data_IF_653230481801
#
_entry.id   IF_653230481801
#
_cell.length_a   1.000
_cell.length_b   1.000
_cell.length_c   1.000
_cell.angle_alpha   90.00
_cell.angle_beta   90.00
_cell.angle_gamma   90.00
#
_symmetry.space_group_name_H-M   'P 1'
#
loop_
_entity.id
_entity.type
_entity.pdbx_description
1 polymer ?
#
# COMPACT_ATOMS: atom_id res chain seq x y z
N UNK A 1 -4.55 6.12 -17.02
CA UNK A 1 -3.79 6.04 -16.31
C UNK A 1 -4.17 5.04 -14.81
N UNK A 2 -3.20 4.09 -14.45
CA UNK A 2 -3.27 3.36 -13.46
C UNK A 2 -3.14 4.37 -12.60
N UNK A 3 -3.50 4.07 -11.14
CA UNK A 3 -3.21 4.64 -9.97
C UNK A 3 -2.31 3.26 -9.49
N UNK A 4 -1.11 4.29 -8.69
CA UNK A 4 0.36 3.30 -8.26
C UNK A 4 -0.63 2.94 -6.91
N UNK A 5 -0.50 1.88 -6.33
CA UNK A 5 -1.17 1.30 -4.98
C UNK A 5 -0.20 1.88 -3.82
N UNK A 6 1.28 2.01 -4.04
CA UNK A 6 1.96 2.71 -3.38
C UNK A 6 1.34 4.19 -3.28
N UNK A 7 1.28 5.14 -4.29
CA UNK A 7 0.75 6.31 -3.93
C UNK A 7 -0.55 6.65 -2.99
N UNK A 8 -1.10 5.60 -3.42
CA UNK A 8 -3.14 5.24 -2.35
C UNK A 8 -2.62 5.71 -1.69
N UNK A 9 -1.62 4.64 -0.96
CA UNK A 9 -1.39 4.20 0.52
C UNK A 9 -0.60 5.57 1.31
N UNK A 10 0.00 6.18 0.60
CA UNK A 10 0.79 7.25 0.63
C UNK A 10 -0.11 8.46 1.23
N UNK A 11 -0.73 8.97 0.69
CA UNK A 11 -1.91 9.85 -0.07
C UNK A 11 -2.61 9.87 1.40
N UNK A 12 -3.51 8.52 1.44
CA UNK A 12 -4.21 7.81 2.86
C UNK A 12 -3.44 8.66 4.46
N UNK A 13 -2.22 7.89 4.20
CA UNK A 13 -1.54 8.05 5.47
C UNK A 13 -1.07 9.31 5.98
N UNK A 14 -0.43 10.24 4.95
CA UNK A 14 -0.37 12.06 4.94
C UNK A 14 -1.79 12.61 5.63
N UNK A 15 -2.91 11.95 4.89
CA UNK A 15 -3.84 12.57 5.30
C UNK A 15 -4.21 12.30 6.82
N UNK A 16 -3.51 11.30 6.92
CA UNK A 16 -3.92 10.75 8.59
C UNK A 16 -3.46 11.45 9.58
N UNK A 17 -1.80 11.75 9.09
CA UNK A 17 -0.92 11.73 10.19
C UNK A 17 -0.29 13.10 9.32
N UNK A 18 -1.10 14.55 9.63
CA UNK A 18 -0.89 15.45 8.63
C UNK A 18 1.16 15.80 9.09
N UNK A 19 1.84 15.75 10.37
CA UNK A 19 2.77 15.71 11.06
C UNK A 19 3.82 14.79 10.68
N UNK A 20 3.64 13.83 9.68
CA UNK A 20 4.59 12.39 9.36
C UNK A 20 4.67 12.72 8.43
N UNK A 21 5.89 12.75 7.75
CA UNK A 21 5.72 12.60 6.06
C UNK A 21 5.94 11.51 5.95
N UNK A 22 5.11 10.47 4.81
CA UNK A 22 4.90 9.18 4.04
C UNK A 22 6.31 9.33 2.73
N UNK A 23 6.55 8.24 2.46
CA UNK A 23 7.64 8.36 0.75
C UNK A 23 7.34 7.16 0.89
N UNK A 24 7.67 7.14 -0.42
CA UNK A 24 7.37 5.87 -1.08
C UNK A 24 9.15 5.24 -0.97
N UNK A 25 9.33 4.11 -0.38
CA UNK A 25 10.58 3.60 -0.40
C UNK A 25 11.03 2.76 -1.59
N UNK A 26 11.88 3.75 -2.24
CA UNK A 26 12.69 3.20 -3.45
C UNK A 26 13.86 2.76 -3.37
N UNK A 27 14.25 2.61 -2.06
CA UNK A 27 15.76 2.13 -1.65
C UNK A 27 16.81 2.51 -2.09
N UNK A 28 16.46 4.45 -2.09
CA UNK A 28 17.19 5.44 -2.12
C UNK A 28 17.73 5.99 -0.80
N UNK A 29 17.18 5.17 0.27
CA UNK A 29 17.95 5.85 1.49
C UNK A 29 17.79 7.05 2.31
N UNK A 30 16.66 7.61 2.08
CA UNK A 30 16.59 9.16 2.35
C UNK A 30 16.20 8.73 4.05
N UNK A 31 17.41 9.46 4.54
CA UNK A 31 17.08 9.30 6.13
C UNK A 31 16.95 10.81 6.76
N UNK A 32 15.71 10.90 7.16
CA UNK A 32 15.11 11.97 8.33
C UNK A 32 15.24 11.73 9.68
N UNK A 33 15.55 12.59 10.32
CA UNK A 33 16.19 12.54 11.47
C UNK A 33 14.86 12.77 12.56
N UNK A 34 13.88 13.06 12.29
CA UNK A 34 12.75 12.89 12.59
C UNK A 34 11.86 11.71 12.47
N UNK A 35 10.74 11.04 12.52
CA UNK A 35 9.81 10.22 12.84
C UNK A 35 9.18 10.33 11.13
N UNK A 36 9.19 9.43 10.25
CA UNK A 36 8.62 9.76 9.27
C UNK A 36 8.31 8.35 8.63
N UNK A 37 7.50 7.83 7.79
CA UNK A 37 6.98 6.49 7.05
C UNK A 37 7.43 5.80 5.90
N UNK A 38 7.44 4.98 5.40
CA UNK A 38 7.97 4.40 3.82
C UNK A 38 6.83 3.43 3.73
N UNK A 39 6.34 3.70 2.28
CA UNK A 39 5.72 2.57 1.79
C UNK A 39 5.88 2.13 0.70
N UNK A 40 6.70 1.31 0.56
CA UNK A 40 7.61 -0.11 -0.75
C UNK A 40 6.43 -1.32 -1.31
N UNK A 41 6.39 -1.36 -2.49
CA UNK A 41 5.74 -2.13 -2.80
C UNK A 41 6.77 -3.79 -3.01
N UNK A 42 6.68 -4.65 -2.34
CA UNK A 42 7.38 -5.74 -2.58
C UNK A 42 7.33 -6.96 -3.61
N UNK A 43 5.60 -6.84 -4.05
CA UNK A 43 5.41 -7.83 -4.87
C UNK A 43 3.99 -7.40 -5.98
N UNK A 44 3.83 -7.89 -6.79
CA UNK A 44 2.34 -8.14 -7.37
C UNK A 44 2.60 -9.18 -8.38
N UNK A 45 1.08 -9.78 -8.09
CA UNK A 45 1.01 -10.66 -8.91
C UNK A 45 -0.54 -10.64 -9.58
N UNK A 46 -1.32 -11.55 -10.45
CA UNK A 46 -2.35 -11.97 -10.81
C UNK A 46 -2.85 -12.95 -9.82
N UNK A 47 -4.33 -12.49 -9.87
CA UNK A 47 -4.82 -13.67 -9.17
C UNK A 47 -5.63 -13.96 -10.06
N UNK A 48 -5.96 -15.67 -9.60
CA UNK A 48 -6.97 -16.73 -10.62
C UNK A 48 -6.97 -16.19 -12.39
N UNK A 49 -8.12 -16.98 -12.75
CA UNK A 49 -8.07 -16.92 -14.54
C UNK A 49 -9.06 -15.44 -14.54
N UNK A 50 -8.71 -15.13 -15.98
CA UNK A 50 -9.52 -13.76 -16.49
C UNK A 50 -11.12 -14.20 -16.55
N UNK A 51 -11.41 -12.95 -15.53
CA UNK A 51 -13.22 -12.88 -15.55
C UNK A 51 -13.67 -12.20 -16.24
N UNK A 52 -14.79 -12.64 -16.45
CA UNK A 52 -16.22 -11.97 -17.35
C UNK A 52 -15.46 -10.88 -18.23
N UNK A 53 -15.65 -10.63 -19.66
CA UNK A 53 -16.13 -9.50 -20.68
C UNK A 53 -17.13 -9.16 -19.92
N UNK A 54 -16.94 -7.87 -19.71
CA UNK A 54 -18.10 -7.08 -19.74
C UNK A 54 -18.13 -6.11 -20.70
N UNK A 55 -19.51 -6.32 -21.45
CA UNK A 55 -19.51 -5.68 -22.39
C UNK A 55 -20.02 -4.19 -22.12
N UNK A 56 -19.83 -3.42 -22.68
CA UNK A 56 -19.93 -1.79 -22.56
C UNK A 56 -21.00 -1.53 -23.90
N UNK A 57 -21.87 -0.68 -23.59
CA UNK A 57 -22.70 0.56 -24.44
C UNK A 57 -22.47 0.15 -26.00
N UNK A 58 -21.00 0.42 -26.16
CA UNK A 58 -20.18 0.92 -27.87
C UNK A 58 -19.74 -0.66 -28.57
N UNK A 59 -20.11 -1.75 -28.25
CA UNK A 59 -19.69 -2.99 -28.52
C UNK A 59 -18.57 -3.30 -28.06
N UNK A 60 -17.82 -2.31 -27.43
CA UNK A 60 -16.21 -3.02 -26.76
C UNK A 60 -16.25 -3.94 -25.47
N UNK A 61 -15.57 -4.73 -25.66
CA UNK A 61 -15.64 -5.56 -24.24
C UNK A 61 -14.02 -5.39 -23.33
N UNK A 62 -14.18 -5.34 -22.09
CA UNK A 62 -13.95 -5.38 -20.90
C UNK A 62 -13.83 -6.69 -20.38
N UNK A 63 -12.13 -6.58 -20.17
CA UNK A 63 -11.85 -7.75 -19.27
C UNK A 63 -10.88 -7.61 -18.21
N UNK A 64 -11.76 -8.27 -16.82
CA UNK A 64 -10.84 -7.42 -15.08
C UNK A 64 -10.49 -9.15 -14.87
N UNK A 65 -9.36 -9.18 -14.41
CA UNK A 65 -8.67 -9.94 -13.74
C UNK A 65 -8.40 -9.48 -12.86
N UNK A 66 -8.58 -9.70 -11.41
CA UNK A 66 -8.08 -9.37 -10.02
C UNK A 66 -6.34 -9.37 -10.17
N UNK A 67 -5.98 -8.28 -9.82
CA UNK A 67 -4.25 -8.15 -9.22
C UNK A 67 -3.88 -7.88 -7.93
N UNK A 68 -3.03 -8.52 -7.39
CA UNK A 68 -2.73 -8.35 -5.72
C UNK A 68 -1.66 -7.65 -5.45
N UNK A 69 -1.31 -6.68 -4.86
CA UNK A 69 -0.13 -6.15 -4.57
C UNK A 69 0.46 -6.06 -3.04
N UNK A 70 1.54 -6.70 -2.84
CA UNK A 70 1.81 -6.89 -1.73
C UNK A 70 2.69 -5.77 -1.36
N UNK A 71 2.54 -4.72 -0.17
CA UNK A 71 3.27 -3.75 0.42
C UNK A 71 3.77 -3.77 1.78
N UNK A 72 4.53 -2.80 2.08
CA UNK A 72 5.05 -2.68 3.44
C UNK A 72 4.75 -1.35 3.79
N UNK A 73 4.12 -1.66 5.16
CA UNK A 73 4.01 0.14 5.71
C UNK A 73 5.33 -0.03 6.55
N UNK A 74 6.30 0.77 6.61
CA UNK A 74 7.49 1.17 7.48
C UNK A 74 6.89 2.28 8.87
N UNK A 75 7.64 2.62 9.58
CA UNK A 75 7.70 3.81 10.73
C UNK A 75 8.90 3.92 10.76
N UNK A 76 9.85 4.66 10.83
CA UNK A 76 10.86 4.72 11.24
C UNK A 76 11.36 6.06 12.17
N UNK A 77 12.13 5.94 13.50
CA UNK A 77 12.08 6.72 14.19
C UNK A 77 13.78 6.40 14.93
N UNK A 78 14.37 7.54 16.05
CA UNK A 78 14.99 6.60 16.79
C UNK A 78 14.19 5.81 18.32
N UNK A 79 15.51 4.64 18.43
CA UNK A 79 14.42 3.96 20.04
C UNK A 79 14.05 4.39 20.56
N UNK A 80 13.77 5.88 21.24
CA UNK A 80 13.25 6.49 22.17
C UNK A 80 11.48 7.19 21.18
N UNK A 81 12.08 7.62 20.31
CA UNK A 81 10.65 7.74 19.48
C UNK A 81 9.19 7.12 19.65
N UNK A 82 7.86 7.07 19.39
CA UNK A 82 7.25 6.96 18.88
C UNK A 82 6.64 6.61 18.13
N UNK A 83 7.81 5.67 16.99
CA UNK A 83 7.78 5.37 15.89
C UNK A 83 6.56 3.86 15.68
N UNK A 84 6.67 3.08 17.17
CA UNK A 84 6.23 1.70 17.47
C UNK A 84 4.87 2.18 17.25
N UNK A 85 4.51 2.72 18.07
CA UNK A 85 3.44 2.95 18.67
C UNK A 85 2.40 4.01 17.08
N UNK A 86 3.19 4.65 16.49
CA UNK A 86 2.29 5.15 15.50
C UNK A 86 1.89 3.87 14.32
N UNK A 87 3.32 2.62 14.03
CA UNK A 87 3.08 1.64 13.61
C UNK A 87 1.65 0.48 13.90
N UNK A 88 2.07 0.31 14.60
CA UNK A 88 0.62 -0.28 15.91
C UNK A 88 -0.66 0.13 15.65
N UNK A 89 -0.62 1.19 15.53
CA UNK A 89 -1.66 2.71 15.20
C UNK A 89 -2.45 2.38 13.97
N UNK A 90 -1.18 2.38 12.61
CA UNK A 90 -1.57 2.14 11.53
C UNK A 90 -2.55 0.88 11.15
N UNK A 91 -1.54 0.00 11.93
CA UNK A 91 -2.25 -1.06 11.47
C UNK A 91 -3.28 -1.75 11.76
N UNK A 92 -3.57 -0.98 13.19
CA UNK A 92 -4.88 -1.09 13.83
C UNK A 92 -5.92 -0.13 13.20
N UNK A 93 -5.72 0.60 12.62
CA UNK A 93 -6.99 1.89 11.87
C UNK A 93 -6.63 1.23 10.26
N UNK A 94 -6.18 0.55 9.95
CA UNK A 94 -6.35 -0.10 7.99
C UNK A 94 -7.22 -0.80 8.16
N UNK A 95 -7.77 -2.06 9.26
CA UNK A 95 -8.41 -2.60 9.55
C UNK A 95 -10.12 -2.61 10.11
N UNK A 96 -10.31 -0.95 10.08
CA UNK A 96 -11.04 -0.89 10.52
C UNK A 96 -12.40 -0.40 8.67
N UNK A 97 -13.53 -0.50 9.36
CA UNK A 97 -14.16 0.07 7.99
C UNK A 97 -14.21 1.59 6.81
N UNK A 98 -13.80 2.28 7.89
CA UNK A 98 -13.62 3.55 7.48
C UNK A 98 -12.75 3.16 6.95
N UNK A 99 -11.64 2.99 6.57
CA UNK A 99 -9.98 2.99 6.09
C UNK A 99 -10.61 1.94 5.18
N UNK A 100 -11.10 0.79 4.91
CA UNK A 100 -11.48 -0.15 4.42
C UNK A 100 -11.98 0.64 2.53
N UNK A 101 -13.36 1.66 3.41
CA UNK A 101 -14.26 2.41 2.72
C UNK A 101 -13.32 3.75 1.52
N UNK A 102 -12.36 4.35 2.41
CA UNK A 102 -11.44 4.71 1.71
C UNK A 102 -10.25 4.17 0.69
N UNK A 103 -9.84 2.93 1.04
CA UNK A 103 -9.44 2.29 -0.49
C UNK A 103 -10.44 2.00 -1.56
N UNK A 104 -11.29 1.56 -1.11
CA UNK A 104 -12.27 1.25 -2.15
C UNK A 104 -12.85 2.33 -2.74
N UNK A 105 -13.26 3.49 -2.34
CA UNK A 105 -13.40 4.79 -3.34
C UNK A 105 -12.35 4.90 -4.17
N UNK A 106 -10.64 4.28 -4.12
CA UNK A 106 -9.57 4.31 -5.02
C UNK A 106 -9.62 3.27 -5.63
N UNK A 107 -10.05 1.94 -5.59
CA UNK A 107 -11.15 1.07 -6.31
C UNK A 107 -9.46 -0.09 -5.90
N UNK A 108 -9.24 -0.28 -4.59
CA UNK A 108 -8.72 -1.09 -3.82
C UNK A 108 -9.13 -1.79 -2.54
N UNK A 109 -9.29 -3.04 -2.58
CA UNK A 109 -9.81 -3.82 -1.43
C UNK A 109 -8.54 -4.03 -0.76
N UNK A 110 -8.52 -3.44 0.70
CA UNK A 110 -7.56 -3.68 1.63
C UNK A 110 -7.34 -4.68 2.35
N UNK A 111 -6.00 -5.31 2.55
CA UNK A 111 -6.04 -6.63 3.48
C UNK A 111 -5.08 -6.42 4.67
N UNK A 112 -5.34 -6.24 5.66
CA UNK A 112 -3.95 -5.90 6.99
C UNK A 112 -3.83 -7.74 7.51
N UNK A 113 -3.42 -8.04 7.58
CA UNK A 113 -2.82 -9.79 8.27
C UNK A 113 -2.29 -8.85 9.93
N UNK A 114 -2.91 -9.77 11.02
CA UNK A 114 -2.89 -9.84 12.41
C UNK A 114 -1.35 -10.25 12.35
N UNK A 115 -0.26 -9.95 11.84
CA UNK A 115 0.86 -10.33 12.43
C UNK A 115 1.32 -9.30 13.27
N UNK A 116 2.65 -9.60 14.09
CA UNK A 116 3.77 -8.87 14.71
C UNK A 116 4.29 -8.37 13.64
N UNK A 117 4.34 -6.82 14.02
CA UNK A 117 4.99 -5.54 13.32
C UNK A 117 7.17 -6.15 13.53
N UNK A 118 7.32 -6.26 12.48
CA UNK A 118 8.41 -6.38 12.37
C UNK A 118 9.67 -4.70 13.44
N UNK A 119 10.33 -5.36 13.63
CA UNK A 119 11.48 -4.56 14.09
C UNK A 119 12.91 -4.76 13.62
N UNK A 120 13.46 -3.41 12.12
CA UNK A 120 14.31 -4.04 11.98
C UNK A 120 15.36 -2.44 12.15
N UNK A 121 16.69 -2.87 12.78
CA UNK A 121 17.61 -1.39 12.99
C UNK A 121 18.18 -1.03 12.38
N UNK A 122 18.55 0.08 12.34
CA UNK A 122 18.33 1.01 11.05
C UNK A 122 20.19 1.62 11.57
N UNK A 123 21.43 1.36 10.86
CA UNK A 123 22.61 2.36 11.83
C UNK A 123 22.89 3.16 10.77
N UNK A 124 22.95 4.36 11.02
CA UNK A 124 22.85 6.04 10.23
C UNK A 124 24.14 6.28 10.73
N UNK A 125 25.30 6.68 10.19
CA UNK A 125 26.21 7.10 11.01
C UNK A 125 26.85 6.70 12.29
N UNK A 126 26.54 7.12 13.58
CA UNK A 126 27.17 6.82 14.71
C UNK A 126 25.38 6.77 15.22
N UNK A 127 24.25 7.03 15.15
CA UNK A 127 23.23 6.74 15.60
C UNK A 127 22.79 5.39 15.34
N UNK A 128 21.64 5.00 15.90
CA UNK A 128 20.67 3.72 15.88
C UNK A 128 19.41 4.46 15.13
N UNK A 129 18.33 3.64 14.05
CA UNK A 129 16.97 4.31 14.28
C UNK A 129 16.46 2.95 14.00
N UNK A 130 14.94 2.54 14.04
CA UNK A 130 14.45 1.30 14.03
C UNK A 130 13.39 1.96 13.67
N UNK A 131 13.13 0.50 12.51
CA UNK A 131 11.96 0.87 11.11
C UNK A 131 11.70 -0.07 11.88
N UNK A 132 9.60 -0.02 12.28
CA UNK A 132 8.74 -1.20 12.44
C UNK A 132 8.00 -0.83 11.65
N UNK A 133 7.95 -2.49 10.31
CA UNK A 133 6.88 -2.33 9.58
C UNK A 133 5.89 -3.29 9.34
N UNK A 134 5.17 -3.48 8.83
CA UNK A 134 3.84 -4.51 8.67
C UNK A 134 3.29 -4.09 7.18
N UNK A 135 3.14 -5.83 6.57
CA UNK A 135 3.02 -5.71 5.06
C UNK A 135 0.90 -5.55 4.91
N UNK A 136 0.98 -5.17 4.01
CA UNK A 136 -0.21 -5.29 3.60
C UNK A 136 -1.04 -5.51 2.01
N UNK A 137 -1.62 -6.01 2.34
CA UNK A 137 -2.52 -6.73 0.72
C UNK A 137 -3.48 -5.70 -0.05
N UNK A 138 -3.01 -5.16 -1.13
CA UNK A 138 -3.79 -4.19 -1.52
C UNK A 138 -4.12 -5.15 -3.59
N UNK A 139 -5.81 -5.57 -3.43
CA UNK A 139 -6.40 -6.24 -4.48
C UNK A 139 -7.18 -5.21 -5.18
N UNK A 140 -6.96 -4.98 -6.60
CA UNK A 140 -7.59 -3.97 -7.65
C UNK A 140 -8.01 -5.56 -8.87
N UNK A 141 -8.96 -4.91 -9.69
CA UNK A 141 -9.32 -5.37 -10.96
C UNK A 141 -8.54 -4.35 -11.81
N UNK A 142 -7.70 -5.08 -12.65
CA UNK A 142 -6.76 -4.85 -13.84
C UNK A 142 -7.57 -5.17 -15.20
N UNK A 143 -8.32 -3.84 -15.42
CA UNK A 143 -9.25 -4.04 -16.67
C UNK A 143 -8.58 -3.77 -18.20
N UNK A 144 -8.19 -4.19 -18.80
CA UNK A 144 -8.42 -4.40 -20.33
C UNK A 144 -9.34 -4.81 -21.68
N UNK A 145 -9.26 -3.43 -22.19
CA UNK A 145 -10.71 -3.49 -23.11
C UNK A 145 -9.89 -3.72 -24.53
N UNK A 146 -10.66 -4.59 -24.78
CA UNK A 146 -10.05 -5.50 -26.16
C UNK A 146 -11.17 -5.23 -27.17
N UNK A 147 -10.68 -4.48 -27.69
CA UNK A 147 -11.33 -3.98 -29.56
C UNK A 147 -11.81 -4.67 -30.81
N UNK A 148 -12.97 -5.25 -30.96
CA UNK A 148 -13.64 -6.14 -31.42
C UNK A 148 -12.99 -7.42 -31.94
N UNK A 149 -12.80 -8.22 -30.79
CA UNK A 149 -12.83 -9.72 -31.16
C UNK A 149 -14.35 -10.06 -31.95
N UNK A 150 -14.49 -10.25 -32.91
CA UNK A 150 -15.22 -10.75 -33.60
C UNK A 150 -14.98 -12.34 -33.57
N UNK A 151 -15.67 -12.59 -32.97
CA UNK A 151 -15.57 -14.41 -33.05
C UNK A 151 -16.33 -14.79 -34.10
#
# INVERSE_FOLDING_TARGET
>A
MSIKPDNVVISILNSLYPDIQFIADNGDGVHLKTVFGLVGEVSNKTIGTMRKAIRSSNGKYFHAQPKEYLLNIGVQGSRKSNAYDIAEEIQFLLNTGRYKALFKEQGFTIRVDHKDIDSIPIQMDTSWFVRYQFPIYLTTDMIMMIDNVSI
#
